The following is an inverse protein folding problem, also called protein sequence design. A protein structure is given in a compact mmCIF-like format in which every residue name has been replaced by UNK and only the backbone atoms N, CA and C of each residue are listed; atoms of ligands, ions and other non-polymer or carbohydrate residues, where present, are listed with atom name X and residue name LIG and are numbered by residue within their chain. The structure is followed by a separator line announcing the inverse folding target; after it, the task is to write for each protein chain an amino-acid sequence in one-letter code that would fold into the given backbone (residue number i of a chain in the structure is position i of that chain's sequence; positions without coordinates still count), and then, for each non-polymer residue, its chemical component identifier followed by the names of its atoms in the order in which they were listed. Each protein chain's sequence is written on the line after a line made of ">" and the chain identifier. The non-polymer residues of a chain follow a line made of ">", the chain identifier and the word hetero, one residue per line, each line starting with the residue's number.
data_IF_445577089413
#
_entry.id   IF_445577089413
#
_cell.length_a   1.000
_cell.length_b   1.000
_cell.length_c   1.000
_cell.angle_alpha   90.00
_cell.angle_beta   90.00
_cell.angle_gamma   90.00
#
_symmetry.space_group_name_H-M   'P 1'
#
loop_
_entity.id
_entity.type
_entity.pdbx_description
1 polymer ?
#
# COMPACT_ATOMS: atom_id res chain seq x y z
N UNK A 1 7.39 34.89 2.42
CA UNK A 1 5.99 34.72 2.35
C UNK A 1 5.25 35.86 2.24
N UNK A 2 4.62 36.62 1.03
CA UNK A 2 4.21 37.43 0.81
C UNK A 2 2.55 37.42 0.92
N UNK A 3 2.04 38.24 1.37
CA UNK A 3 0.70 38.72 2.02
C UNK A 3 -0.13 39.64 1.04
N UNK A 4 -0.69 39.91 0.32
CA UNK A 4 -1.36 41.02 -0.16
C UNK A 4 -2.90 41.14 -0.07
N UNK A 5 -3.84 42.18 0.33
CA UNK A 5 -4.71 42.36 0.20
C UNK A 5 -5.46 43.32 -1.06
N UNK A 6 -6.00 42.98 -1.69
CA UNK A 6 -7.16 43.52 -3.18
C UNK A 6 -8.22 44.16 -2.79
N UNK A 7 -8.63 45.57 -2.16
CA UNK A 7 -9.75 46.42 -1.52
C UNK A 7 -10.51 46.28 -3.12
N UNK A 8 -12.17 45.94 -2.51
CA UNK A 8 -12.91 46.25 -4.02
C UNK A 8 -12.85 44.63 -4.90
N UNK A 9 -11.89 43.92 -4.62
CA UNK A 9 -12.02 42.65 -5.56
C UNK A 9 -13.60 41.64 -5.82
N UNK A 10 -14.30 42.18 -4.13
CA UNK A 10 -15.61 41.36 -5.00
C UNK A 10 -16.49 42.94 -4.01
N UNK A 11 -17.29 43.00 -5.16
CA UNK A 11 -18.59 44.26 -5.08
C UNK A 11 -19.65 44.48 -4.22
N UNK A 12 -19.72 42.93 -4.06
CA UNK A 12 -20.74 42.33 -3.28
C UNK A 12 -20.66 41.98 -2.01
N UNK A 13 -19.09 42.22 -1.20
CA UNK A 13 -18.79 42.17 0.40
C UNK A 13 -17.59 42.81 0.59
N UNK A 14 -17.89 43.36 1.57
CA UNK A 14 -17.20 44.73 2.91
C UNK A 14 -16.12 43.61 2.81
N UNK A 15 -15.37 42.62 3.08
CA UNK A 15 -14.23 41.76 3.19
C UNK A 15 -13.19 42.03 1.94
N UNK A 16 -12.16 42.36 2.34
CA UNK A 16 -10.98 42.27 0.93
C UNK A 16 -10.52 40.79 1.29
N UNK A 17 -10.30 40.27 -0.36
CA UNK A 17 -9.50 39.13 -0.02
C UNK A 17 -8.48 39.13 0.19
N UNK A 18 -7.64 37.80 0.59
CA UNK A 18 -6.62 37.81 0.79
C UNK A 18 -5.57 36.75 0.18
N UNK A 19 -4.71 37.30 -0.56
CA UNK A 19 -4.24 36.65 -1.35
C UNK A 19 -2.72 36.12 -0.57
N UNK A 20 -1.90 34.93 -0.80
CA UNK A 20 -0.78 34.48 -0.17
C UNK A 20 -0.18 33.49 -1.42
N UNK A 21 1.40 34.08 -1.08
CA UNK A 21 2.16 33.21 -2.24
C UNK A 21 2.96 32.27 -1.48
N UNK A 22 2.86 31.23 -1.53
CA UNK A 22 3.13 30.12 -0.69
C UNK A 22 4.44 29.01 -1.60
N UNK A 23 5.51 29.12 -1.17
CA UNK A 23 6.47 28.45 -2.41
C UNK A 23 6.63 26.96 -1.15
N UNK A 24 6.24 25.91 -2.07
CA UNK A 24 6.03 24.63 -1.04
C UNK A 24 7.35 23.49 -2.22
N UNK A 25 8.20 23.61 -1.59
CA UNK A 25 9.23 22.71 -1.59
C UNK A 25 8.73 21.15 -1.99
N UNK A 26 9.08 20.76 -3.01
CA UNK A 26 8.64 18.76 -3.38
C UNK A 26 9.17 18.40 -1.77
N UNK A 27 8.45 17.64 -1.13
CA UNK A 27 8.89 16.59 -0.29
C UNK A 27 9.10 15.88 -0.96
N UNK A 28 10.53 15.44 -0.46
CA UNK A 28 11.82 13.98 -0.04
C UNK A 28 11.49 13.34 -1.17
N UNK A 29 12.06 12.96 -2.43
CA UNK A 29 12.02 11.84 -2.55
C UNK A 29 12.10 10.40 -2.12
N UNK A 30 11.35 10.03 -2.18
CA UNK A 30 11.21 8.66 -1.39
C UNK A 30 11.81 8.04 -2.60
N UNK A 31 13.44 7.18 -1.68
CA UNK A 31 13.56 6.61 -2.59
C UNK A 31 13.34 5.11 -2.51
N UNK A 32 12.91 4.74 -4.02
CA UNK A 32 12.27 3.36 -3.51
C UNK A 32 13.22 2.54 -3.31
N UNK A 33 12.93 1.91 -2.16
CA UNK A 33 13.83 0.68 -1.60
C UNK A 33 14.72 -0.28 -2.15
N UNK A 34 15.59 -0.29 -2.67
CA UNK A 34 16.26 -0.99 -3.73
C UNK A 34 16.39 -2.44 -3.34
N UNK A 35 16.12 -2.62 -2.44
CA UNK A 35 15.87 -4.24 -1.96
C UNK A 35 14.25 -4.55 -1.46
N UNK A 36 13.53 -4.35 -2.21
CA UNK A 36 12.39 -4.72 -2.74
C UNK A 36 12.33 -6.57 -3.04
N UNK A 37 12.57 -7.57 -1.64
CA UNK A 37 13.06 -8.57 -1.85
C UNK A 37 11.55 -9.30 -3.29
N UNK A 38 11.98 -8.90 -4.41
CA UNK A 38 11.09 -10.05 -5.57
C UNK A 38 10.78 -11.73 -5.11
N UNK A 39 9.03 -11.51 -5.18
CA UNK A 39 8.76 -13.28 -4.86
C UNK A 39 9.70 -14.05 -6.11
N UNK A 40 9.85 -15.42 -5.87
CA UNK A 40 10.54 -16.38 -6.54
C UNK A 40 8.97 -17.25 -7.60
N UNK A 41 8.49 -16.31 -8.69
CA UNK A 41 7.90 -16.71 -9.09
C UNK A 41 7.73 -17.81 -9.79
N UNK A 42 8.78 -18.69 -9.86
CA UNK A 42 9.41 -19.50 -10.58
C UNK A 42 8.71 -20.66 -10.12
N UNK A 43 8.79 -20.80 -8.48
CA UNK A 43 8.11 -21.91 -7.71
C UNK A 43 6.80 -21.95 -8.06
N UNK A 44 5.82 -21.05 -8.75
CA UNK A 44 4.61 -21.32 -8.78
C UNK A 44 4.62 -22.29 -10.19
N UNK A 45 5.49 -22.38 -10.82
CA UNK A 45 5.82 -22.78 -12.05
C UNK A 45 5.43 -24.49 -12.18
N UNK A 46 5.39 -24.92 -10.84
CA UNK A 46 5.22 -26.56 -10.58
C UNK A 46 3.48 -26.64 -10.34
N UNK A 47 3.03 -27.78 -11.28
CA UNK A 47 1.82 -27.82 -10.92
C UNK A 47 1.27 -28.30 -9.35
N UNK A 48 2.08 -28.95 -9.05
CA UNK A 48 1.64 -29.50 -7.68
C UNK A 48 1.94 -28.43 -6.57
N UNK A 49 2.80 -27.66 -6.30
CA UNK A 49 3.32 -26.60 -5.34
C UNK A 49 2.09 -25.68 -5.73
N UNK A 50 1.78 -25.33 -6.74
CA UNK A 50 0.58 -24.30 -6.88
C UNK A 50 -0.56 -25.12 -6.59
N UNK A 51 -1.31 -25.67 -6.87
CA UNK A 51 -2.62 -26.12 -5.86
C UNK A 51 -2.53 -26.61 -4.66
N UNK A 52 -0.85 -26.67 -4.02
CA UNK A 52 -1.31 -26.82 -2.78
C UNK A 52 -1.21 -25.33 -1.98
N UNK A 53 -0.54 -24.51 -2.55
CA UNK A 53 -0.56 -23.31 -2.07
C UNK A 53 -1.97 -22.56 -2.36
N UNK A 54 -2.68 -22.76 -3.43
CA UNK A 54 -3.89 -22.53 -3.23
C UNK A 54 -4.89 -22.56 -2.69
N UNK A 55 -5.16 -24.06 -1.73
CA UNK A 55 -5.60 -24.79 -0.81
C UNK A 55 -5.18 -23.71 0.44
N UNK A 56 -4.06 -23.84 0.95
CA UNK A 56 -3.99 -23.08 1.60
C UNK A 56 -4.19 -21.84 1.93
N UNK A 57 -4.15 -21.01 0.60
CA UNK A 57 -4.55 -19.78 0.68
C UNK A 57 -6.24 -19.53 1.00
N UNK A 58 -6.70 -20.65 -0.04
CA UNK A 58 -8.76 -20.73 0.35
C UNK A 58 -8.86 -20.92 2.07
N UNK A 59 -8.07 -21.93 2.66
CA UNK A 59 -8.35 -22.31 3.96
C UNK A 59 -8.49 -21.51 4.37
N UNK A 60 -7.25 -20.52 4.14
CA UNK A 60 -6.71 -18.78 5.20
C UNK A 60 -8.12 -17.99 5.01
N UNK A 61 -8.00 -17.84 4.08
CA UNK A 61 -9.19 -17.16 3.50
C UNK A 61 -10.76 -17.17 4.52
N UNK A 62 -11.03 -18.37 4.09
CA UNK A 62 -12.48 -18.71 4.74
C UNK A 62 -12.44 -19.02 6.18
N UNK A 63 -11.20 -19.22 6.95
CA UNK A 63 -10.57 -18.79 8.28
C UNK A 63 -10.73 -17.57 8.72
N UNK A 64 -10.32 -16.61 7.57
CA UNK A 64 -10.61 -15.08 8.15
C UNK A 64 -12.02 -14.59 7.79
N UNK A 65 -12.50 -15.09 6.82
CA UNK A 65 -14.15 -14.61 6.60
C UNK A 65 -15.19 -15.13 8.10
N UNK A 66 -14.97 -16.17 7.96
CA UNK A 66 -15.53 -16.92 9.22
C UNK A 66 -15.33 -16.05 10.79
N UNK A 67 -13.63 -15.20 10.69
CA UNK A 67 -13.85 -14.47 12.07
C UNK A 67 -14.48 -12.93 11.64
N UNK A 68 -14.54 -12.79 10.48
CA UNK A 68 -15.09 -11.05 10.67
C UNK A 68 -16.71 -11.23 10.36
N UNK A 69 -17.67 -12.28 10.20
CA UNK A 69 -18.89 -12.36 10.09
C UNK A 69 -19.01 -12.24 11.77
N UNK A 70 -18.47 -12.13 12.86
CA UNK A 70 -18.85 -11.76 14.11
C UNK A 70 -18.63 -10.57 14.43
N UNK A 71 -18.26 -10.27 13.71
CA UNK A 71 -17.50 -8.93 14.38
C UNK A 71 -18.43 -7.58 13.32
N UNK A 72 -19.38 -7.17 12.68
CA UNK A 72 -20.02 -5.97 12.44
C UNK A 72 -19.06 -4.47 12.90
N UNK A 73 -18.09 -4.10 12.67
CA UNK A 73 -17.39 -2.78 12.14
C UNK A 73 -16.17 -2.56 11.53
N UNK A 74 -16.38 -1.31 10.67
CA UNK A 74 -16.31 -1.15 9.53
C UNK A 74 -14.76 -1.15 9.18
N UNK A 75 -14.42 -2.53 8.74
CA UNK A 75 -13.60 -3.24 7.92
C UNK A 75 -12.41 -2.28 7.56
N UNK A 76 -11.64 -1.67 7.80
CA UNK A 76 -10.19 -1.12 7.85
C UNK A 76 -9.11 -1.98 8.14
N UNK A 77 -9.47 -2.45 9.41
CA UNK A 77 -8.88 -3.60 10.73
C UNK A 77 -9.02 -4.82 9.76
N UNK A 78 -9.81 -5.38 9.74
CA UNK A 78 -9.72 -7.08 8.47
C UNK A 78 -9.11 -6.44 7.27
N UNK A 79 -9.42 -5.51 6.49
CA UNK A 79 -8.62 -5.45 5.46
C UNK A 79 -6.86 -5.31 5.47
N UNK A 80 -6.19 -4.64 6.72
CA UNK A 80 -5.06 -4.80 7.37
C UNK A 80 -4.69 -6.60 7.22
N UNK A 81 -5.50 -7.28 8.54
CA UNK A 81 -5.40 -8.36 8.58
C UNK A 81 -5.46 -9.58 7.55
N UNK A 82 -5.99 -9.36 6.41
CA UNK A 82 -5.91 -10.43 5.61
C UNK A 82 -4.47 -9.67 4.32
N UNK A 83 -4.27 -8.76 4.13
CA UNK A 83 -3.00 -8.38 3.54
C UNK A 83 -2.23 -8.84 4.17
N UNK A 84 -1.87 -8.66 5.57
CA UNK A 84 -0.95 -9.53 6.76
C UNK A 84 -0.87 -10.77 6.53
N UNK A 85 -2.10 -11.61 6.27
CA UNK A 85 -2.36 -12.89 6.32
C UNK A 85 -1.40 -13.95 5.10
N UNK A 86 -1.88 -13.13 3.85
CA UNK A 86 -1.29 -12.95 2.61
C UNK A 86 0.00 -12.67 2.25
N UNK A 87 0.82 -11.76 2.75
CA UNK A 87 2.07 -11.31 2.76
C UNK A 87 2.82 -12.71 3.36
N UNK A 88 2.17 -12.98 4.90
CA UNK A 88 3.14 -13.67 5.81
C UNK A 88 2.91 -15.09 4.78
N UNK A 89 1.99 -15.90 4.33
CA UNK A 89 1.91 -16.77 3.35
C UNK A 89 2.60 -16.93 1.94
N UNK A 90 2.60 -15.55 1.57
CA UNK A 90 3.64 -15.48 0.45
C UNK A 90 5.34 -15.53 0.96
N UNK A 91 5.67 -15.13 2.28
CA UNK A 91 7.11 -15.16 2.27
C UNK A 91 7.33 -16.63 2.89
N UNK A 92 6.59 -17.13 3.63
CA UNK A 92 6.57 -18.60 4.29
C UNK A 92 6.65 -19.55 2.85
N UNK A 93 6.35 -19.56 2.19
CA UNK A 93 6.22 -20.77 0.95
C UNK A 93 6.31 -20.48 -0.25
N UNK A 94 6.48 -19.27 -0.74
CA UNK A 94 7.31 -19.38 -2.08
C UNK A 94 8.63 -18.57 -1.74
N UNK A 95 8.79 -17.83 -0.65
CA UNK A 95 9.78 -17.22 -0.20
C UNK A 95 10.45 -16.23 -1.15
N UNK A 96 11.57 -15.34 -1.36
CA UNK A 96 12.16 -14.60 -1.90
C UNK A 96 13.37 -14.98 -3.09
N UNK A 97 13.19 -14.19 -4.28
CA UNK A 97 14.23 -14.17 -4.67
C UNK A 97 15.47 -14.24 -4.91
N UNK A 98 16.40 -15.26 -4.70
CA UNK A 98 18.20 -14.51 -4.32
C UNK A 98 18.42 -14.15 -5.64
N UNK A 99 18.91 -12.79 -5.08
CA UNK A 99 19.49 -11.81 -6.21
C UNK A 99 21.12 -12.18 -6.41
N UNK A 100 21.41 -13.31 -7.38
CA UNK A 100 22.75 -13.57 -7.84
C UNK A 100 23.45 -12.44 -8.29
N UNK A 101 23.96 -12.04 -7.10
CA UNK A 101 25.11 -10.64 -8.08
C UNK A 101 25.57 -11.09 -9.41
N UNK A 102 25.31 -10.46 -10.15
CA UNK A 102 26.41 -11.30 -11.59
C UNK A 102 27.51 -9.98 -11.30
N UNK A 103 28.57 -10.71 -10.80
CA UNK A 103 29.90 -10.33 -11.15
C UNK A 103 29.87 -9.88 -12.87
N UNK A 104 30.42 -8.93 -13.58
CA UNK A 104 31.07 -8.68 -14.46
C UNK A 104 32.27 -7.35 -14.35
#
# INVERSE_FOLDING_TARGET
>A
MSVKTYPGADINSDHNPVVVDIKIRRFVKFKLDPRQKRIDIRKLKNPAQRTQISQKLENRLKEIERSIDNEFDENIESSWVLKKSLTTTRKTDIGFANNIKKHG
#
